data_IF_529283539350
#
_entry.id   IF_529283539350
#
_cell.length_a   1.000
_cell.length_b   1.000
_cell.length_c   1.000
_cell.angle_alpha   90.00
_cell.angle_beta   90.00
_cell.angle_gamma   90.00
#
_symmetry.space_group_name_H-M   'P 1'
#
loop_
_entity.id
_entity.type
_entity.pdbx_description
1 polymer ?
#
# COMPACT_ATOMS: atom_id res chain seq x y z
N UNK A 1 -31.93 51.37 11.66
CA UNK A 1 -30.44 50.59 11.18
C UNK A 1 -29.54 49.23 11.85
N UNK A 2 -29.78 48.42 11.61
CA UNK A 2 -28.39 47.36 12.58
C UNK A 2 -27.81 47.41 11.35
N UNK A 3 -26.50 47.80 11.68
CA UNK A 3 -25.17 47.83 11.61
C UNK A 3 -24.43 46.35 11.71
N UNK A 4 -24.53 45.49 10.31
CA UNK A 4 -23.69 44.49 11.01
C UNK A 4 -22.61 44.01 11.03
N UNK A 5 -22.10 43.79 12.38
CA UNK A 5 -20.55 43.89 13.01
C UNK A 5 -20.07 42.78 11.61
N UNK A 6 -19.36 43.04 10.54
CA UNK A 6 -18.34 42.18 10.32
C UNK A 6 -17.38 41.46 11.09
N UNK A 7 -17.80 40.12 11.62
CA UNK A 7 -16.54 39.64 12.71
C UNK A 7 -15.25 38.92 11.47
N UNK A 8 -14.34 39.95 11.43
CA UNK A 8 -12.76 39.63 10.96
C UNK A 8 -12.76 38.00 10.80
N UNK A 9 -12.61 37.28 9.90
CA UNK A 9 -12.43 35.81 9.52
C UNK A 9 -10.83 35.65 9.88
N UNK A 10 -9.79 35.76 10.75
CA UNK A 10 -8.91 35.43 10.90
C UNK A 10 -8.27 34.05 10.38
N UNK A 11 -8.12 34.29 9.01
CA UNK A 11 -7.67 32.97 8.29
C UNK A 11 -6.47 32.50 8.66
N UNK A 12 -6.58 31.53 9.45
CA UNK A 12 -4.95 31.07 10.17
C UNK A 12 -4.27 30.63 9.00
N UNK A 13 -3.28 31.19 8.83
CA UNK A 13 -1.49 30.62 7.45
C UNK A 13 -1.78 29.26 8.21
N UNK A 14 -2.43 28.39 7.48
CA UNK A 14 -1.51 27.04 7.33
C UNK A 14 -0.01 26.87 7.14
N UNK A 15 0.52 26.46 8.15
CA UNK A 15 1.69 25.97 7.81
C UNK A 15 2.25 24.60 6.88
N UNK A 16 3.60 24.74 5.95
CA UNK A 16 3.93 23.64 5.15
C UNK A 16 4.21 22.52 6.60
N UNK A 17 3.67 21.17 6.23
CA UNK A 17 3.88 19.86 7.39
C UNK A 17 4.16 18.93 6.37
N UNK A 18 5.42 18.19 7.08
CA UNK A 18 5.65 16.63 6.67
C UNK A 18 5.31 15.99 7.42
N UNK A 19 5.29 14.74 7.11
CA UNK A 19 4.26 13.65 7.43
C UNK A 19 5.10 12.71 7.25
N UNK A 20 5.79 11.81 8.09
CA UNK A 20 7.00 10.51 7.92
C UNK A 20 5.60 9.30 8.92
N UNK A 21 5.46 8.51 8.55
CA UNK A 21 5.02 7.18 9.16
C UNK A 21 5.60 5.70 8.42
N UNK A 22 5.75 5.08 9.69
CA UNK A 22 5.88 3.91 9.36
C UNK A 22 4.48 2.83 9.08
N UNK A 23 4.44 1.83 8.22
CA UNK A 23 3.13 1.60 7.86
C UNK A 23 3.05 -0.13 7.76
N UNK A 24 2.39 -0.65 8.34
CA UNK A 24 1.74 -2.10 7.99
C UNK A 24 0.80 -2.31 7.29
N UNK A 25 0.59 -2.86 6.21
CA UNK A 25 -0.35 -3.57 5.60
C UNK A 25 -0.25 -5.44 5.57
N UNK A 26 -1.93 -5.26 5.50
CA UNK A 26 -2.36 -6.73 6.01
C UNK A 26 -2.74 -7.44 4.20
N UNK A 27 -2.15 -8.28 4.22
CA UNK A 27 -2.58 -9.31 2.64
C UNK A 27 -3.25 -10.64 3.33
N UNK A 28 -3.83 -11.76 2.21
CA UNK A 28 -4.27 -12.81 2.96
C UNK A 28 -2.94 -13.44 2.65
N UNK A 29 -1.89 -13.67 1.70
CA UNK A 29 -0.60 -14.21 2.25
C UNK A 29 0.69 -13.15 3.25
N UNK A 30 0.48 -12.57 3.95
CA UNK A 30 0.73 -12.10 5.22
C UNK A 30 0.99 -10.60 5.27
N UNK A 31 1.82 -9.80 6.46
CA UNK A 31 1.63 -8.39 6.58
C UNK A 31 3.00 -8.24 5.53
N UNK A 32 3.05 -6.43 5.13
CA UNK A 32 3.92 -6.20 4.42
C UNK A 32 4.18 -5.22 5.28
N UNK A 33 5.74 -4.54 5.27
CA UNK A 33 5.78 -2.97 5.96
C UNK A 33 6.19 -1.94 4.95
N UNK A 34 6.20 -1.13 5.29
CA UNK A 34 6.15 0.34 4.44
C UNK A 34 6.45 1.28 4.93
N UNK A 35 6.90 2.37 4.48
CA UNK A 35 7.14 3.88 4.87
C UNK A 35 5.93 4.84 4.12
N UNK A 36 5.52 6.00 4.02
CA UNK A 36 4.42 7.11 3.97
C UNK A 36 4.91 8.17 4.25
N UNK A 37 5.25 8.76 3.38
CA UNK A 37 5.91 10.64 3.31
C UNK A 37 4.99 11.17 2.20
N UNK A 38 4.05 12.68 3.44
CA UNK A 38 3.48 13.40 2.52
C UNK A 38 3.63 14.75 3.11
N UNK A 39 3.84 15.54 2.25
CA UNK A 39 4.16 17.08 2.17
C UNK A 39 2.89 17.98 1.81
N UNK A 40 2.37 18.72 2.50
CA UNK A 40 0.75 19.13 2.64
C UNK A 40 1.36 20.61 2.99
N UNK A 41 0.53 21.78 2.52
CA UNK A 41 -0.10 22.53 2.85
C UNK A 41 -1.32 22.65 3.53
N UNK A 42 -2.16 23.24 2.03
CA UNK A 42 -3.68 22.92 2.29
C UNK A 42 -3.84 21.49 1.44
N UNK A 43 -3.56 21.47 0.31
CA UNK A 43 -3.41 20.38 -0.84
C UNK A 43 -2.07 19.94 -0.82
N UNK A 44 -1.75 18.78 -0.72
CA UNK A 44 -0.34 18.00 -0.93
C UNK A 44 -0.13 17.00 -2.01
N UNK A 45 0.89 16.42 -1.80
CA UNK A 45 1.30 15.35 -2.08
C UNK A 45 1.77 13.95 -1.79
N UNK A 46 1.78 12.84 -1.84
CA UNK A 46 2.08 12.04 -0.77
C UNK A 46 2.72 10.86 -1.71
N UNK A 47 3.41 9.81 -1.21
CA UNK A 47 4.35 8.60 -1.48
C UNK A 47 4.27 7.74 -0.36
N UNK A 48 4.04 6.67 -0.89
CA UNK A 48 3.78 5.50 -0.35
C UNK A 48 4.61 3.97 -0.86
N UNK A 49 5.36 3.35 0.27
CA UNK A 49 6.02 1.81 -0.64
C UNK A 49 5.78 0.92 0.62
N UNK A 50 5.60 -0.35 0.03
CA UNK A 50 5.54 -1.06 1.12
C UNK A 50 6.12 -2.90 0.40
N UNK A 51 6.43 -3.46 1.18
CA UNK A 51 6.95 -4.89 0.85
C UNK A 51 6.83 -5.65 1.87
N UNK A 52 6.10 -7.36 1.63
CA UNK A 52 6.60 -7.91 2.57
C UNK A 52 7.97 -8.72 2.71
N UNK A 53 9.13 -7.90 1.89
CA UNK A 53 10.64 -7.97 2.66
C UNK A 53 10.76 -9.55 1.54
N UNK A 54 10.21 -9.89 0.89
CA UNK A 54 10.23 -11.60 1.06
C UNK A 54 10.62 -11.75 -0.77
N UNK A 55 11.49 -12.74 -1.44
CA UNK A 55 11.54 -12.49 -2.80
C UNK A 55 10.81 -14.10 -2.97
N UNK A 56 10.50 -14.56 -4.66
CA UNK A 56 10.12 -15.91 -4.82
C UNK A 56 11.11 -16.22 -5.29
N UNK A 57 12.64 -15.17 -5.88
CA UNK A 57 13.63 -15.55 -6.57
C UNK A 57 13.55 -16.32 -7.99
N UNK A 58 14.18 -17.33 -8.82
CA UNK A 58 14.27 -17.87 -9.61
C UNK A 58 13.27 -18.87 -9.84
N UNK A 59 12.33 -18.76 -10.78
CA UNK A 59 11.55 -19.95 -10.85
C UNK A 59 11.75 -20.68 -11.87
N UNK A 60 11.51 -22.09 -12.35
CA UNK A 60 11.86 -22.76 -13.21
C UNK A 60 10.26 -22.91 -14.53
N UNK A 61 9.63 -21.92 -14.38
CA UNK A 61 8.07 -22.07 -15.21
C UNK A 61 7.09 -21.52 -14.55
N UNK A 62 5.85 -21.93 -15.04
CA UNK A 62 4.42 -21.30 -14.23
C UNK A 62 3.20 -22.43 -14.00
N UNK A 63 2.56 -22.53 -13.44
CA UNK A 63 1.37 -23.40 -13.03
C UNK A 63 0.09 -22.39 -12.97
N UNK A 64 -1.00 -23.17 -13.29
CA UNK A 64 -2.43 -22.67 -13.00
C UNK A 64 -2.39 -22.57 -11.46
N UNK A 65 -3.73 -22.35 -11.25
CA UNK A 65 -4.46 -22.42 -9.93
C UNK A 65 -4.57 -23.98 -9.30
N UNK A 66 -4.51 -24.80 -10.47
CA UNK A 66 -4.91 -26.24 -10.28
C UNK A 66 -3.50 -26.35 -10.09
N UNK A 67 -2.12 -26.07 -10.03
CA UNK A 67 -0.92 -26.55 -10.32
C UNK A 67 -0.66 -27.57 -11.51
N UNK A 68 -1.23 -27.14 -12.60
CA UNK A 68 -0.79 -27.82 -14.42
C UNK A 68 -0.24 -27.17 -14.64
N UNK A 69 1.24 -27.43 -15.69
CA UNK A 69 2.56 -26.56 -16.15
C UNK A 69 1.61 -25.89 -17.12
N UNK A 70 1.83 -25.18 -18.34
CA UNK A 70 1.36 -24.94 -19.33
C UNK A 70 1.55 -25.89 -20.59
N UNK A 71 0.79 -26.47 -21.19
CA UNK A 71 0.83 -27.52 -22.17
C UNK A 71 0.95 -29.17 -21.83
N UNK A 72 1.12 -29.50 -20.22
CA UNK A 72 0.88 -30.52 -19.76
C UNK A 72 -0.27 -30.81 -19.00
N UNK A 73 -0.83 -32.15 -19.45
CA UNK A 73 -1.88 -32.69 -18.98
C UNK A 73 -1.68 -33.39 -17.13
N UNK A 74 -0.21 -33.69 -17.23
CA UNK A 74 0.12 -34.08 -15.78
C UNK A 74 1.00 -33.34 -14.96
N UNK A 75 -0.23 -33.28 -13.76
CA UNK A 75 0.19 -32.58 -12.59
C UNK A 75 1.79 -32.57 -12.10
N UNK A 76 2.54 -31.88 -11.78
CA UNK A 76 3.78 -32.05 -10.76
C UNK A 76 3.16 -32.46 -9.57
N UNK A 77 3.90 -32.94 -8.55
CA UNK A 77 3.63 -33.03 -7.58
C UNK A 77 4.75 -32.30 -6.40
N UNK A 78 4.08 -31.41 -5.77
CA UNK A 78 3.90 -30.28 -4.64
C UNK A 78 4.30 -30.46 -3.62
N UNK A 79 5.26 -30.36 -2.72
CA UNK A 79 5.82 -30.77 -1.36
C UNK A 79 4.74 -29.33 -0.46
N UNK A 80 3.46 -29.26 -0.84
CA UNK A 80 3.26 -27.92 0.09
C UNK A 80 4.01 -26.59 0.21
N UNK A 81 4.81 -26.37 0.51
CA UNK A 81 6.03 -25.13 0.32
C UNK A 81 5.23 -23.99 -0.62
N UNK A 82 4.84 -22.61 -0.45
CA UNK A 82 4.81 -21.56 -1.06
C UNK A 82 5.98 -20.45 -0.48
N UNK A 83 6.09 -19.71 -1.55
CA UNK A 83 6.77 -18.28 -1.33
C UNK A 83 5.75 -17.38 -1.69
N UNK A 84 5.69 -16.18 -0.82
CA UNK A 84 4.39 -14.83 -1.13
C UNK A 84 5.96 -14.13 -1.38
N UNK A 85 5.34 -13.11 -2.59
CA UNK A 85 5.80 -11.77 -2.34
C UNK A 85 5.07 -10.54 -3.10
N UNK A 86 5.09 -9.71 -2.16
CA UNK A 86 4.35 -8.55 -2.24
C UNK A 86 4.98 -6.97 -2.59
N UNK A 87 4.46 -6.37 -3.10
CA UNK A 87 5.20 -4.71 -3.41
C UNK A 87 4.43 -4.22 -3.47
N UNK A 88 4.20 -2.54 -2.99
CA UNK A 88 3.47 -1.73 -3.91
C UNK A 88 4.28 -0.36 -3.36
N UNK A 89 4.16 0.24 -4.83
CA UNK A 89 4.41 1.92 -4.78
C UNK A 89 3.09 2.88 -4.95
N UNK A 90 2.72 3.42 -4.06
CA UNK A 90 1.82 4.58 -4.97
C UNK A 90 2.24 5.95 -4.36
N UNK A 91 1.92 6.96 -5.40
CA UNK A 91 1.80 8.38 -5.11
C UNK A 91 0.59 9.01 -5.52
N UNK A 92 0.25 10.28 -4.92
CA UNK A 92 -1.13 11.08 -5.00
C UNK A 92 -1.12 12.17 -4.44
N UNK A 93 -2.39 12.68 -4.41
CA UNK A 93 -2.94 13.83 -3.46
C UNK A 93 -3.24 13.68 -2.45
N UNK A 94 -2.86 14.77 -1.47
CA UNK A 94 -3.22 14.38 0.28
C UNK A 94 -4.14 15.89 0.00
N UNK A 95 -5.60 15.91 1.00
CA UNK A 95 -6.74 16.95 1.12
C UNK A 95 -6.87 17.22 2.77
N UNK A 96 -6.11 18.33 2.92
CA UNK A 96 -6.91 18.85 4.52
C UNK A 96 -8.32 19.06 4.35
N UNK A 97 -8.99 17.94 5.18
CA UNK A 97 -10.72 18.20 4.75
C UNK A 97 -11.20 19.22 6.15
N UNK A 98 -10.77 18.50 7.79
CA UNK A 98 -10.81 19.42 8.79
C UNK A 98 -9.27 19.66 9.92
N UNK A 99 -9.81 20.29 10.54
CA UNK A 99 -8.78 19.88 11.88
C UNK A 99 -8.03 18.90 12.16
N UNK A 100 -6.74 18.49 11.55
CA UNK A 100 -5.71 17.01 12.17
C UNK A 100 -6.51 16.29 10.97
N UNK A 101 -7.41 16.10 10.12
CA UNK A 101 -7.90 15.09 9.49
C UNK A 101 -7.95 15.72 7.97
N UNK A 102 -7.12 14.46 7.16
CA UNK A 102 -7.32 14.44 5.87
C UNK A 102 -7.22 13.18 5.07
N UNK A 103 -7.98 13.64 3.94
CA UNK A 103 -8.11 12.63 2.85
C UNK A 103 -7.04 12.36 2.12
N UNK A 104 -6.41 11.41 1.56
CA UNK A 104 -5.41 10.89 0.71
C UNK A 104 -5.96 9.76 -0.68
N UNK A 105 -5.72 10.29 -1.55
CA UNK A 105 -5.71 9.71 -2.59
C UNK A 105 -4.45 9.17 -4.31
N UNK A 106 -4.46 8.37 -4.04
CA UNK A 106 -3.09 8.09 -5.61
C UNK A 106 -2.87 6.68 -6.19
N UNK A 107 -2.29 6.80 -6.78
CA UNK A 107 -2.33 5.49 -8.26
C UNK A 107 -0.74 5.14 -7.99
N UNK A 108 -0.35 3.98 -8.89
CA UNK A 108 0.69 3.19 -8.78
C UNK A 108 1.06 2.06 -9.40
N UNK A 109 2.30 1.28 -8.88
CA UNK A 109 2.12 0.21 -9.38
C UNK A 109 2.05 -1.14 -8.25
N UNK A 110 1.57 -2.39 -8.28
CA UNK A 110 2.13 -3.19 -7.08
C UNK A 110 1.55 -4.72 -7.99
N UNK A 111 2.53 -5.62 -7.71
CA UNK A 111 2.89 -6.83 -7.32
C UNK A 111 2.59 -8.19 -6.28
N UNK A 112 1.75 -8.66 -6.24
CA UNK A 112 1.38 -9.87 -5.30
C UNK A 112 2.21 -11.44 -5.80
N UNK A 113 2.39 -11.79 -5.73
CA UNK A 113 2.89 -13.16 -6.80
C UNK A 113 2.74 -14.17 -5.34
N UNK A 114 3.07 -15.69 -5.57
CA UNK A 114 2.86 -16.83 -5.46
C UNK A 114 3.59 -17.74 -6.13
N UNK A 115 4.75 -18.21 -5.71
CA UNK A 115 5.11 -19.74 -6.16
C UNK A 115 4.85 -21.25 -5.29
N UNK A 116 4.68 -22.08 -5.79
CA UNK A 116 4.74 -23.59 -5.20
C UNK A 116 5.87 -24.52 -5.63
N UNK A 117 6.42 -24.80 -4.29
CA UNK A 117 7.81 -26.20 -4.44
C UNK A 117 7.24 -26.68 -4.88
N UNK A 118 7.81 -27.32 -6.25
CA UNK A 118 7.55 -28.64 -6.46
C UNK A 118 8.81 -30.02 -5.89
N UNK A 119 8.38 -30.87 -5.73
CA UNK A 119 9.06 -32.55 -5.23
C UNK A 119 10.18 -32.30 -6.05
N UNK A 120 11.45 -32.90 -5.67
CA UNK A 120 12.22 -32.94 -6.27
C UNK A 120 12.15 -34.21 -7.54
N UNK A 121 11.23 -35.44 -7.18
CA UNK A 121 10.75 -36.03 -8.26
C UNK A 121 10.06 -35.43 -9.72
N UNK A 122 9.83 -34.10 -9.10
CA UNK A 122 9.39 -33.22 -10.61
C UNK A 122 9.84 -32.15 -10.90
N UNK A 123 11.07 -32.00 -10.20
CA UNK A 123 12.36 -30.85 -10.56
C UNK A 123 13.03 -29.82 -9.45
N UNK A 124 12.07 -30.32 -8.77
CA UNK A 124 12.92 -29.57 -7.32
C UNK A 124 12.64 -28.20 -7.12
N UNK A 125 11.99 -27.44 -8.18
CA UNK A 125 12.44 -25.59 -8.33
C UNK A 125 10.78 -25.37 -7.74
N UNK A 126 10.90 -23.93 -7.99
CA UNK A 126 9.70 -23.55 -7.83
C UNK A 126 8.87 -23.17 -9.00
N UNK A 127 7.52 -22.81 -9.02
CA UNK A 127 6.51 -22.74 -10.39
C UNK A 127 5.70 -21.44 -9.74
N UNK A 128 5.75 -20.42 -10.64
CA UNK A 128 5.00 -19.23 -10.40
C UNK A 128 3.42 -19.44 -10.87
N UNK A 129 2.49 -19.41 -9.60
CA UNK A 129 1.42 -19.08 -10.13
C UNK A 129 0.74 -18.28 -10.95
N UNK A 130 0.59 -18.42 -11.89
CA UNK A 130 -0.25 -17.10 -12.44
C UNK A 130 -1.43 -16.56 -12.18
N UNK A 131 -2.53 -17.59 -11.53
CA UNK A 131 -3.93 -17.51 -11.08
C UNK A 131 -3.61 -16.86 -9.68
N UNK A 132 -2.84 -17.09 -9.30
CA UNK A 132 -2.15 -16.32 -7.88
C UNK A 132 -1.40 -14.91 -7.70
N UNK A 133 -1.03 -14.75 -9.02
CA UNK A 133 -0.55 -13.40 -9.64
C UNK A 133 -0.64 -12.66 -9.94
N UNK A 134 -0.87 -11.08 -9.21
CA UNK A 134 -1.57 -9.99 -9.69
C UNK A 134 -0.30 -9.27 -9.70
N UNK A 135 0.11 -8.54 -10.63
CA UNK A 135 0.50 -7.50 -10.86
C UNK A 135 -0.12 -6.14 -11.54
N UNK A 136 0.49 -5.30 -11.69
CA UNK A 136 -0.26 -3.88 -12.57
C UNK A 136 -0.38 -2.78 -12.04
N UNK A 137 -1.29 -1.86 -12.32
CA UNK A 137 -1.89 -0.81 -11.85
C UNK A 137 -2.30 -0.52 -10.26
N UNK A 138 -1.88 0.36 -9.43
CA UNK A 138 -2.72 -0.13 -8.08
C UNK A 138 -3.12 1.27 -7.53
N UNK A 139 -4.00 1.07 -7.05
CA UNK A 139 -5.02 2.63 -5.95
C UNK A 139 -5.06 2.57 -4.74
N UNK A 140 -4.87 3.40 -4.52
CA UNK A 140 -4.91 3.56 -3.12
C UNK A 140 -5.75 4.75 -2.72
N UNK A 141 -6.87 4.69 -1.52
CA UNK A 141 -7.61 5.93 -1.11
C UNK A 141 -7.34 5.60 0.70
N UNK A 142 -7.24 6.50 1.55
CA UNK A 142 -7.31 6.88 2.78
C UNK A 142 -7.42 7.90 3.34
N UNK A 143 -7.30 7.84 4.89
CA UNK A 143 -7.09 9.16 5.81
C UNK A 143 -5.99 9.19 6.82
N UNK A 144 -5.73 10.52 6.86
CA UNK A 144 -4.75 10.50 8.06
C UNK A 144 -5.27 11.63 9.16
N UNK A 145 -4.95 10.78 10.42
CA UNK A 145 -5.23 11.73 11.17
C UNK A 145 -4.00 12.10 11.65
N UNK A 146 -4.16 13.64 12.45
CA UNK A 146 -2.87 14.42 13.43
C UNK A 146 -3.21 14.88 14.44
N UNK A 147 -2.67 13.91 15.90
CA UNK A 147 -2.70 14.75 17.00
C UNK A 147 -1.55 15.09 17.44
N UNK A 148 -1.53 16.53 17.43
CA UNK A 148 -0.39 17.49 17.57
C UNK A 148 0.79 17.32 16.94
N UNK A 149 1.63 16.21 17.50
CA UNK A 149 3.06 15.40 16.41
C UNK A 149 3.00 13.96 15.63
N UNK A 150 2.11 13.15 16.49
CA UNK A 150 1.59 12.40 16.11
C UNK A 150 0.48 12.37 15.23
N UNK A 151 0.70 10.85 14.06
CA UNK A 151 -0.40 10.45 12.91
C UNK A 151 -0.20 9.64 12.70
N UNK A 152 -1.55 8.94 12.50
CA UNK A 152 -2.28 7.68 12.34
C UNK A 152 -2.50 8.04 11.02
N UNK A 153 -2.52 7.08 10.10
CA UNK A 153 -3.14 6.92 8.81
C UNK A 153 -3.97 5.27 8.94
N UNK A 154 -5.04 5.53 7.99
CA UNK A 154 -5.26 4.08 7.43
C UNK A 154 -5.62 3.94 6.28
N UNK A 155 -5.51 3.28 5.64
CA UNK A 155 -5.69 3.07 3.94
C UNK A 155 -6.36 1.50 3.54
N UNK A 156 -6.94 2.09 2.26
CA UNK A 156 -7.05 0.30 1.47
C UNK A 156 -6.66 0.48 0.50
N UNK A 157 -5.86 -0.27 -0.56
CA UNK A 157 -5.11 -0.40 -1.64
C UNK A 157 -5.64 -1.12 -2.63
N UNK A 158 -5.58 -1.66 -3.68
CA UNK A 158 -5.76 -2.25 -4.85
C UNK A 158 -5.01 -2.69 -5.88
N UNK A 159 -4.39 -3.97 -5.95
CA UNK A 159 -3.58 -4.03 -7.02
C UNK A 159 -4.27 -4.95 -8.25
N UNK A 160 -4.29 -4.32 -9.29
CA UNK A 160 -5.08 -4.85 -10.64
C UNK A 160 -6.62 -4.66 -10.77
N UNK A 161 -7.44 -4.05 -9.21
CA UNK A 161 -8.64 -4.16 -8.74
C UNK A 161 -8.91 -5.32 -8.68
N UNK A 162 -7.97 -6.31 -8.07
CA UNK A 162 -7.99 -7.99 -7.73
C UNK A 162 -7.88 -8.26 -6.36
N UNK A 163 -6.21 -7.90 -6.06
CA UNK A 163 -6.23 -7.58 -4.82
C UNK A 163 -6.21 -6.72 -3.76
N UNK A 164 -6.84 -6.92 -2.82
CA UNK A 164 -6.78 -5.73 -1.59
C UNK A 164 -5.85 -6.04 -0.17
N UNK A 165 -5.51 -4.78 -0.05
CA UNK A 165 -4.77 -4.92 1.35
C UNK A 165 -5.59 -3.70 2.00
N UNK A 166 -5.25 -4.03 3.23
CA UNK A 166 -5.72 -2.46 4.42
C UNK A 166 -4.48 -2.59 5.10
N UNK A 167 -3.92 -1.23 4.99
CA UNK A 167 -3.08 -0.75 5.75
C UNK A 167 -3.06 0.37 6.72
N UNK A 168 -2.43 0.41 7.97
CA UNK A 168 -2.46 1.28 9.18
C UNK A 168 -1.05 1.86 9.29
N UNK A 169 -1.22 3.18 9.44
CA UNK A 169 0.42 3.69 9.77
C UNK A 169 0.47 4.30 10.59
N UNK A 170 1.63 4.37 11.56
CA UNK A 170 1.67 5.96 12.52
C UNK A 170 3.03 6.25 12.55
N UNK A 171 3.13 7.89 12.62
CA UNK A 171 4.56 8.38 12.61
C UNK A 171 3.88 10.05 13.14
N UNK A 172 5.22 10.74 12.83
CA UNK A 172 5.23 12.22 13.26
C UNK A 172 4.60 12.94 12.17
N UNK A 173 4.31 14.07 12.25
CA UNK A 173 3.91 15.35 11.63
C UNK A 173 4.80 16.22 11.95
N UNK A 174 5.97 17.11 11.11
CA UNK A 174 7.08 17.50 11.14
C UNK A 174 6.33 18.98 10.70
N UNK A 175 6.40 19.93 11.24
CA UNK A 175 5.97 21.67 10.95
C UNK A 175 5.41 23.00 11.90
N UNK A 176 6.11 24.08 11.59
CA UNK A 176 6.02 24.99 12.43
C UNK A 176 4.38 25.05 12.95
N UNK A 177 3.76 24.90 14.06
CA UNK A 177 2.58 25.34 14.23
C UNK A 177 3.11 27.16 15.07
N UNK A 178 2.93 27.69 13.65
CA UNK A 178 2.53 29.18 14.51
C UNK A 178 1.24 28.97 15.59
N UNK A 179 1.72 29.40 16.57
CA UNK A 179 1.05 30.12 17.71
C UNK A 179 -0.27 30.64 17.25
#
# INVERSE_FOLDING_TARGET
VIDTIAIPQVRKKMSLALYTLATLSLHEDGPSYGLFFALMHRHGFFIHASSNLKRIGSTEGTCNKEGFTPGSSIKPYYTGNTRHQNYTFTAGAIHHITHGFCLFEGVGYGKAATAWQQTESSGGGYLLNEDLTDKGFAVQLGVLASFNRVSIAASAITIAGKQWQGSIGIGIKIGKQKK
#
